data_IF_327971431508
#
_entry.id   IF_327971431508
#
_cell.length_a   1.000
_cell.length_b   1.000
_cell.length_c   1.000
_cell.angle_alpha   90.00
_cell.angle_beta   90.00
_cell.angle_gamma   90.00
#
_symmetry.space_group_name_H-M   'P 1'
#
loop_
_entity.id
_entity.type
_entity.pdbx_description
1 polymer ?
#
# COMPACT_ATOMS: atom_id res chain seq x y z
N UNK A 1 0.63 15.12 7.28
CA UNK A 1 -0.32 13.84 7.08
C UNK A 1 -1.27 13.49 7.71
N UNK A 2 -2.16 14.49 7.49
CA UNK A 2 -3.74 14.59 7.58
C UNK A 2 -4.37 13.85 6.55
N UNK A 3 -3.59 14.78 5.13
CA UNK A 3 -4.35 15.37 4.00
C UNK A 3 -3.66 13.56 3.42
N UNK A 4 -2.87 13.09 3.13
CA UNK A 4 -2.46 11.66 2.75
C UNK A 4 -3.51 10.70 3.26
N UNK A 5 -3.51 10.43 4.91
CA UNK A 5 -4.36 9.80 5.22
C UNK A 5 -5.78 10.15 4.18
N UNK A 6 -6.49 10.89 4.40
CA UNK A 6 -7.91 11.20 3.55
C UNK A 6 -7.73 10.53 1.88
N UNK A 7 -6.57 11.15 1.06
CA UNK A 7 -6.02 10.84 0.44
C UNK A 7 -6.70 9.05 0.00
N UNK A 8 -5.82 8.06 0.77
CA UNK A 8 -6.20 6.98 0.95
C UNK A 8 -7.54 6.24 1.62
N UNK A 9 -7.93 6.86 2.33
CA UNK A 9 -9.60 6.41 2.83
C UNK A 9 -10.44 6.94 1.29
N UNK A 10 -10.14 7.73 0.77
CA UNK A 10 -11.02 8.45 -0.02
C UNK A 10 -10.87 7.24 -1.64
N UNK A 11 -9.83 6.83 -1.39
CA UNK A 11 -9.49 5.32 -2.78
C UNK A 11 -9.25 4.33 -1.76
N UNK A 12 -10.69 3.72 -0.82
CA UNK A 12 -10.71 2.81 -0.48
C UNK A 12 -9.13 2.02 0.21
N UNK A 13 -8.26 2.26 0.75
CA UNK A 13 -7.25 2.02 1.16
C UNK A 13 -7.65 1.72 2.52
N UNK A 14 -7.07 0.41 3.08
CA UNK A 14 -6.96 -0.10 4.69
C UNK A 14 -5.99 0.35 5.07
N UNK A 15 -6.11 0.28 6.88
CA UNK A 15 -4.25 0.41 7.48
C UNK A 15 -4.45 -0.62 8.15
N UNK A 16 -3.48 -1.15 7.73
CA UNK A 16 -2.51 -2.50 8.57
C UNK A 16 -2.16 -1.97 9.63
N UNK A 17 -2.94 -1.98 11.29
CA UNK A 17 -1.57 -1.17 12.35
C UNK A 17 -0.62 -2.31 13.06
N UNK A 18 -0.76 -3.95 12.19
CA UNK A 18 0.23 -4.67 12.82
C UNK A 18 1.75 -4.58 11.72
N UNK A 19 1.30 -3.95 10.76
CA UNK A 19 2.39 -3.84 9.84
C UNK A 19 3.20 -2.28 9.46
N UNK A 20 2.10 -0.99 9.85
CA UNK A 20 1.77 -0.52 9.66
C UNK A 20 2.00 0.39 8.19
N UNK A 21 1.53 -0.19 7.58
CA UNK A 21 1.08 0.24 6.15
C UNK A 21 -0.63 0.36 5.55
N UNK A 22 -0.56 0.84 4.71
CA UNK A 22 -2.39 1.12 3.33
C UNK A 22 -2.11 0.11 2.71
N UNK A 23 -3.30 -0.60 2.63
CA UNK A 23 -3.49 -1.63 1.75
C UNK A 23 -4.59 -1.22 0.67
N UNK A 24 -4.77 -1.92 -0.63
CA UNK A 24 -5.92 -2.19 -1.18
C UNK A 24 -6.43 -3.38 -1.96
N UNK A 25 -7.09 -4.18 -1.34
CA UNK A 25 -7.57 -5.40 -1.93
C UNK A 25 -7.83 -5.46 -3.60
N UNK A 26 -8.64 -4.27 -3.40
CA UNK A 26 -9.04 -4.05 -5.40
C UNK A 26 -8.29 -3.83 -6.40
N UNK A 27 -7.67 -3.01 -6.15
CA UNK A 27 -6.45 -2.25 -6.87
C UNK A 27 -5.25 -3.30 -6.84
N UNK A 28 -4.58 -4.00 -5.47
CA UNK A 28 -3.58 -5.11 -5.37
C UNK A 28 -2.32 -4.17 -5.11
N UNK A 29 -2.35 -3.13 -4.14
CA UNK A 29 -1.49 -1.96 -3.87
C UNK A 29 -1.18 -2.26 -2.21
N UNK A 30 0.18 -2.01 -2.07
CA UNK A 30 0.60 -1.79 -0.30
C UNK A 30 1.60 -0.75 -0.53
N UNK A 31 0.96 0.13 0.84
CA UNK A 31 2.31 1.35 0.77
C UNK A 31 2.51 1.13 2.11
N UNK A 32 3.85 1.63 2.40
CA UNK A 32 4.39 1.33 4.12
C UNK A 32 4.05 2.87 4.34
N UNK A 33 3.85 3.16 5.55
CA UNK A 33 3.78 4.75 6.36
C UNK A 33 4.80 5.30 6.09
N UNK A 34 6.06 4.50 6.23
CA UNK A 34 7.40 5.52 5.91
C UNK A 34 7.34 5.99 4.22
N UNK A 35 7.35 5.24 3.32
CA UNK A 35 6.95 5.41 1.90
C UNK A 35 5.91 7.00 1.85
N UNK A 36 4.56 6.28 2.07
CA UNK A 36 3.65 7.67 2.36
C UNK A 36 4.52 8.94 3.24
N UNK A 37 5.00 9.05 3.79
CA UNK A 37 5.74 9.77 4.67
C UNK A 37 6.32 10.10 3.84
N UNK A 38 7.48 9.99 3.13
CA UNK A 38 9.32 10.42 2.58
C UNK A 38 8.38 10.98 1.23
N UNK A 39 7.74 10.44 0.92
CA UNK A 39 7.17 10.78 -0.77
C UNK A 39 5.82 11.73 -0.88
N UNK A 40 5.59 12.61 -1.44
CA UNK A 40 4.78 13.76 -1.83
C UNK A 40 3.30 13.57 -2.14
N UNK A 41 2.42 14.29 -1.79
CA UNK A 41 0.75 13.90 -2.10
C UNK A 41 0.14 13.51 -3.50
N UNK A 42 1.58 14.38 -4.87
CA UNK A 42 1.07 14.16 -5.87
C UNK A 42 1.52 12.77 -6.11
N UNK A 43 2.88 12.21 -5.84
CA UNK A 43 3.60 10.72 -6.32
C UNK A 43 2.61 9.56 -5.40
N UNK A 44 1.90 10.02 -4.21
CA UNK A 44 1.25 9.38 -3.55
C UNK A 44 -0.11 8.92 -4.85
N UNK A 45 -0.95 10.06 -5.18
CA UNK A 45 -2.17 10.36 -6.10
C UNK A 45 -1.66 9.49 -7.66
N UNK A 46 -0.35 9.54 -7.94
CA UNK A 46 0.26 8.96 -9.07
C UNK A 46 -0.23 7.71 -8.89
N UNK A 47 0.58 7.11 -7.82
CA UNK A 47 0.76 5.62 -7.64
C UNK A 47 -1.04 4.88 -6.95
N UNK A 48 -1.64 5.22 -6.81
CA UNK A 48 -3.05 5.10 -6.47
C UNK A 48 -3.98 5.10 -7.74
N UNK A 49 -3.40 6.00 -8.50
CA UNK A 49 -4.19 6.00 -9.79
C UNK A 49 -3.70 5.09 -11.16
N UNK A 50 -2.00 4.69 -11.02
CA UNK A 50 -1.66 4.13 -11.82
C UNK A 50 -2.25 2.37 -12.01
N UNK A 51 -2.60 1.88 -13.01
CA UNK A 51 -2.95 0.88 -12.94
C UNK A 51 -2.31 0.11 -12.97
N UNK A 52 -2.58 -1.03 -12.56
CA UNK A 52 -2.01 -2.67 -12.15
C UNK A 52 -2.35 -3.45 -12.90
N UNK A 53 -1.58 -3.90 -14.32
CA UNK A 53 -1.76 -4.37 -15.05
C UNK A 53 -1.31 -6.34 -14.96
N UNK A 54 -0.89 -5.90 -13.84
CA UNK A 54 0.22 -7.44 -13.44
C UNK A 54 -0.29 -8.76 -12.82
N UNK A 55 -1.69 -8.56 -12.42
CA UNK A 55 -2.19 -9.26 -11.66
C UNK A 55 -1.63 -9.47 -10.62
N UNK A 56 -0.78 -9.30 -9.97
CA UNK A 56 0.03 -9.04 -8.90
C UNK A 56 0.26 -7.87 -7.75
N UNK A 57 0.09 -8.28 -6.70
CA UNK A 57 0.15 -7.60 -5.56
C UNK A 57 1.52 -6.47 -5.94
N UNK A 58 1.42 -4.99 -5.83
CA UNK A 58 2.33 -3.63 -6.00
C UNK A 58 2.86 -3.04 -4.95
N UNK A 59 4.16 -3.63 -4.55
CA UNK A 59 4.32 -2.87 -2.89
C UNK A 59 5.50 -2.06 -2.51
N UNK A 60 5.02 -0.84 -2.12
CA UNK A 60 5.73 0.28 -1.62
C UNK A 60 6.45 0.30 -0.35
N UNK A 61 7.42 0.34 -0.77
CA UNK A 61 8.48 0.06 0.86
C UNK A 61 9.80 0.77 0.72
N UNK A 62 10.44 1.78 1.64
CA UNK A 62 11.59 2.45 1.38
C UNK A 62 12.80 1.41 1.17
N UNK A 63 13.07 0.88 2.10
CA UNK A 63 14.36 0.15 2.27
C UNK A 63 13.99 -1.31 1.41
N UNK A 64 13.21 -1.49 0.25
CA UNK A 64 12.83 -2.67 -0.34
C UNK A 64 11.97 -3.27 0.22
N UNK A 65 11.36 -4.32 0.11
CA UNK A 65 10.84 -5.84 0.56
C UNK A 65 11.11 -7.28 0.34
N UNK A 66 11.98 -7.92 0.87
CA UNK A 66 12.10 -9.11 -0.03
C UNK A 66 10.84 -10.02 0.18
N UNK A 67 11.21 -11.09 -0.83
CA UNK A 67 9.94 -11.89 -1.60
C UNK A 67 9.35 -12.73 -0.30
N UNK A 68 10.56 -12.73 0.73
CA UNK A 68 9.24 -13.81 1.38
C UNK A 68 8.69 -12.73 2.25
N UNK A 69 8.65 -11.64 2.91
CA UNK A 69 7.90 -10.80 3.64
C UNK A 69 6.64 -10.18 2.55
N UNK A 70 6.96 -10.22 1.10
CA UNK A 70 6.00 -10.19 0.48
C UNK A 70 4.93 -11.13 0.36
N UNK A 71 5.42 -12.09 -0.11
CA UNK A 71 4.48 -13.64 0.37
C UNK A 71 4.20 -13.87 1.37
N UNK A 72 4.63 -13.46 2.83
CA UNK A 72 3.77 -13.59 4.03
C UNK A 72 2.67 -12.61 4.37
N UNK A 73 3.22 -11.02 4.04
CA UNK A 73 2.19 -10.07 3.61
C UNK A 73 0.86 -10.15 2.75
N UNK A 74 1.16 -10.66 1.69
CA UNK A 74 0.21 -10.86 0.56
C UNK A 74 -0.99 -12.29 1.38
N UNK A 75 -0.43 -13.38 1.85
CA UNK A 75 -0.61 -14.17 2.57
C UNK A 75 -1.63 -13.68 3.99
N UNK A 76 -1.40 -12.81 4.59
CA UNK A 76 -1.50 -12.43 5.87
C UNK A 76 -3.26 -11.23 5.77
N UNK A 77 -2.77 -10.65 4.38
CA UNK A 77 -3.83 -9.84 4.19
C UNK A 77 -5.13 -10.54 3.36
N UNK A 78 -4.76 -11.49 2.86
CA UNK A 78 -5.43 -12.50 2.01
C UNK A 78 -6.55 -12.92 3.02
N UNK A 79 -5.74 -13.69 4.19
CA UNK A 79 -6.16 -13.93 5.24
C UNK A 79 -7.23 -13.41 6.48
N UNK A 80 -7.20 -12.10 6.11
CA UNK A 80 -8.16 -11.50 6.56
C UNK A 80 -9.07 -11.20 6.12
N UNK A 81 -10.54 -12.10 6.16
CA UNK A 81 -12.27 -12.13 5.90
C UNK A 81 -12.61 -11.84 7.05
#
# INVERSE_FOLDING_TARGET
MKIKKEILNSNDFQYHFKRDIYYNKLSKKIFSTEIIQDNTEDWLVDKIQERNNTGSWQIYFNDGCTLEMKNELISELDRSC
#
